data_IF_852770272845
#
_entry.id   IF_852770272845
#
_cell.length_a   1.000
_cell.length_b   1.000
_cell.length_c   1.000
_cell.angle_alpha   90.00
_cell.angle_beta   90.00
_cell.angle_gamma   90.00
#
_symmetry.space_group_name_H-M   'P 1'
#
loop_
_entity.id
_entity.type
_entity.pdbx_description
1 polymer ?
#
# COMPACT_ATOMS: atom_id res chain seq x y z
N UNK A 1 9.09 33.73 5.19
CA UNK A 1 9.58 32.73 6.54
C UNK A 1 10.18 32.38 7.14
N UNK A 2 10.34 33.08 8.16
CA UNK A 2 11.31 32.94 9.22
C UNK A 2 11.06 31.70 9.98
N UNK A 3 12.40 30.60 9.93
CA UNK A 3 12.27 29.43 10.33
C UNK A 3 12.31 28.87 11.99
N UNK A 4 10.91 28.82 12.59
CA UNK A 4 10.53 28.60 13.76
C UNK A 4 11.70 28.04 14.57
N UNK A 5 11.88 27.67 15.60
CA UNK A 5 12.73 26.66 15.87
C UNK A 5 11.37 25.34 16.16
N UNK A 6 11.35 24.22 15.49
CA UNK A 6 9.94 23.42 14.90
C UNK A 6 9.68 22.49 15.96
N UNK A 7 10.76 22.50 16.81
CA UNK A 7 9.77 21.89 17.90
C UNK A 7 10.67 22.42 19.15
N UNK A 8 9.92 23.37 19.80
CA UNK A 8 10.52 23.38 21.19
C UNK A 8 10.73 22.32 22.22
N UNK A 9 11.78 21.82 22.70
CA UNK A 9 11.95 20.87 23.97
C UNK A 9 11.52 21.59 24.81
N UNK A 10 10.98 20.92 25.54
CA UNK A 10 10.09 21.49 26.67
C UNK A 10 11.07 22.32 27.75
N UNK A 11 11.19 23.03 28.74
CA UNK A 11 11.95 23.55 29.63
C UNK A 11 12.70 22.05 30.41
N UNK A 12 14.01 22.06 30.48
CA UNK A 12 14.70 21.01 31.29
C UNK A 12 13.67 21.36 32.63
N UNK A 13 14.25 19.50 33.47
CA UNK A 13 13.20 19.85 34.75
C UNK A 13 14.46 20.76 35.53
N UNK A 14 13.05 21.93 36.11
CA UNK A 14 13.20 22.40 37.25
C UNK A 14 14.05 23.57 36.52
N UNK A 15 14.24 23.59 35.67
CA UNK A 15 15.06 25.25 35.46
C UNK A 15 14.02 26.30 35.77
N UNK A 16 15.17 27.53 35.68
CA UNK A 16 14.04 28.59 36.01
C UNK A 16 13.47 28.64 34.64
N UNK A 17 13.69 28.41 33.30
CA UNK A 17 12.64 28.75 32.21
C UNK A 17 11.35 28.41 32.54
N UNK A 18 11.25 27.04 33.27
CA UNK A 18 10.12 26.01 33.57
C UNK A 18 9.37 26.85 34.76
N UNK A 19 10.04 27.04 35.58
CA UNK A 19 9.44 28.37 36.74
C UNK A 19 8.80 29.20 36.01
N UNK A 20 9.78 30.01 34.85
CA UNK A 20 9.36 31.17 34.70
C UNK A 20 7.97 30.82 33.68
N UNK A 21 8.02 30.02 33.23
CA UNK A 21 6.53 29.85 32.26
C UNK A 21 5.93 29.53 33.30
N UNK A 22 5.74 29.23 34.49
CA UNK A 22 4.30 28.79 35.51
C UNK A 22 4.16 30.61 36.19
N UNK A 23 5.03 31.75 36.01
CA UNK A 23 4.81 32.80 36.33
C UNK A 23 3.04 33.45 36.20
N UNK A 24 2.56 33.04 35.65
CA UNK A 24 1.74 33.50 35.04
C UNK A 24 0.45 33.44 35.76
N UNK A 25 0.54 31.63 35.77
CA UNK A 25 -0.29 31.20 36.77
C UNK A 25 -0.29 31.36 38.41
N UNK A 26 0.93 31.54 38.80
CA UNK A 26 1.55 32.37 40.32
C UNK A 26 0.68 33.66 40.41
N UNK A 27 0.48 33.99 39.25
CA UNK A 27 0.44 35.79 39.29
C UNK A 27 -1.42 35.89 39.37
N UNK A 28 -1.64 35.16 38.13
CA UNK A 28 -3.61 34.68 37.85
C UNK A 28 -4.09 34.37 38.84
N UNK A 29 -3.62 32.91 39.95
CA UNK A 29 -4.40 32.60 41.40
C UNK A 29 -3.66 33.00 42.40
N UNK A 30 -2.76 33.73 42.62
CA UNK A 30 -2.33 34.17 43.98
C UNK A 30 -1.83 33.08 44.61
N UNK A 31 -1.08 32.30 44.23
CA UNK A 31 -0.06 31.27 44.58
C UNK A 31 1.61 31.01 44.45
N UNK A 32 2.21 30.18 45.14
CA UNK A 32 3.88 29.76 44.99
C UNK A 32 3.58 28.69 44.73
N UNK A 33 4.51 28.08 43.39
CA UNK A 33 4.90 27.09 43.02
C UNK A 33 6.25 26.34 43.64
N UNK A 34 6.01 25.46 44.42
CA UNK A 34 6.97 25.11 44.96
C UNK A 34 8.34 24.72 44.27
N UNK A 35 9.47 25.34 44.52
CA UNK A 35 10.74 24.55 43.49
C UNK A 35 10.85 23.46 44.20
N UNK A 36 11.47 22.55 43.44
CA UNK A 36 12.12 21.08 43.25
C UNK A 36 13.26 21.37 44.35
N UNK A 37 13.87 21.11 45.34
CA UNK A 37 14.74 20.85 46.24
C UNK A 37 15.50 19.65 46.58
N UNK A 38 15.08 18.47 46.23
CA UNK A 38 15.58 17.65 46.87
C UNK A 38 16.15 16.35 45.83
N UNK A 39 17.18 15.45 46.46
CA UNK A 39 17.54 14.71 45.51
C UNK A 39 17.15 13.84 43.96
N UNK A 40 17.48 13.82 42.60
CA UNK A 40 16.77 13.67 41.77
C UNK A 40 16.55 12.37 41.92
N UNK A 41 15.55 11.08 42.35
CA UNK A 41 15.53 10.30 42.61
C UNK A 41 14.09 9.94 41.87
N UNK A 42 13.64 8.62 40.96
CA UNK A 42 12.58 8.71 40.70
C UNK A 42 10.84 8.43 41.54
N UNK A 43 11.35 8.65 42.65
CA UNK A 43 10.43 8.77 43.54
C UNK A 43 9.91 9.90 44.36
N UNK A 44 11.18 10.93 44.66
CA UNK A 44 11.17 12.53 44.54
C UNK A 44 10.45 13.31 43.71
N UNK A 45 10.39 12.51 42.33
CA UNK A 45 9.73 13.46 41.04
C UNK A 45 8.33 13.42 40.91
N UNK A 46 8.52 11.97 40.86
CA UNK A 46 7.08 11.40 41.12
C UNK A 46 6.08 12.13 42.31
N UNK A 47 6.78 12.70 43.87
CA UNK A 47 6.14 13.20 44.49
C UNK A 47 5.75 14.35 44.17
N UNK A 48 6.43 14.87 43.98
CA UNK A 48 6.99 16.17 43.23
C UNK A 48 6.28 17.02 41.73
N UNK A 49 6.07 15.89 41.28
CA UNK A 49 4.84 15.81 40.35
C UNK A 49 3.53 15.87 40.74
N UNK A 50 3.11 15.04 41.68
CA UNK A 50 1.91 14.90 42.63
C UNK A 50 1.68 16.15 43.08
N UNK A 51 2.74 16.91 43.90
CA UNK A 51 1.95 18.22 44.77
C UNK A 51 1.63 19.03 43.62
N UNK A 52 2.61 19.12 42.28
CA UNK A 52 2.37 20.23 41.51
C UNK A 52 0.97 20.47 40.97
N UNK A 53 0.40 18.99 40.45
CA UNK A 53 -0.88 18.46 39.90
C UNK A 53 -1.80 18.84 41.31
N UNK A 54 -2.13 18.63 42.71
CA UNK A 54 -2.52 18.68 43.47
C UNK A 54 -2.61 20.70 43.84
N UNK A 55 -1.99 20.91 43.56
CA UNK A 55 -1.61 22.51 43.86
C UNK A 55 -2.38 23.37 42.49
N UNK A 56 -2.51 22.86 41.19
CA UNK A 56 -3.08 23.29 40.09
C UNK A 56 -4.73 22.17 40.65
N UNK A 57 -5.08 21.69 40.86
CA UNK A 57 -6.31 21.24 40.91
C UNK A 57 -6.73 22.15 41.75
N UNK A 58 -6.34 22.14 42.94
CA UNK A 58 -6.56 23.52 44.38
C UNK A 58 -6.91 24.29 43.83
N UNK A 59 -6.24 24.95 42.98
CA UNK A 59 -6.51 26.55 42.68
C UNK A 59 -7.16 26.50 41.41
N UNK A 60 -7.87 25.77 40.83
CA UNK A 60 -8.88 25.54 39.95
C UNK A 60 -9.92 25.14 41.00
N UNK A 61 -9.97 24.78 41.57
CA UNK A 61 -10.87 24.48 42.45
C UNK A 61 -11.87 25.62 43.18
N UNK A 62 -11.44 26.08 43.77
CA UNK A 62 -11.25 27.79 44.09
C UNK A 62 -11.68 28.78 43.18
N UNK A 63 -11.41 28.44 41.76
CA UNK A 63 -12.04 29.10 40.54
C UNK A 63 -13.60 29.00 39.69
N UNK A 64 -14.34 27.95 40.77
CA UNK A 64 -15.18 27.36 40.08
C UNK A 64 -16.53 28.18 39.54
N UNK A 65 -16.26 29.68 39.76
CA UNK A 65 -16.51 30.83 38.98
C UNK A 65 -16.43 30.73 37.45
N UNK A 66 -15.08 30.66 37.34
CA UNK A 66 -14.52 30.55 36.01
C UNK A 66 -14.74 28.66 35.04
N UNK A 67 -14.68 27.96 35.94
CA UNK A 67 -14.54 26.96 35.01
C UNK A 67 -16.16 25.88 35.22
N UNK A 68 -17.03 26.62 35.78
CA UNK A 68 -18.66 26.25 36.14
C UNK A 68 -19.10 26.49 34.62
N UNK A 69 -19.14 27.67 34.15
CA UNK A 69 -19.79 27.63 32.86
C UNK A 69 -18.92 26.92 31.71
N UNK A 70 -17.86 26.55 31.83
CA UNK A 70 -17.38 25.50 31.46
C UNK A 70 -18.08 24.48 31.12
N UNK A 71 -17.42 24.25 32.10
CA UNK A 71 -18.31 22.69 32.55
C UNK A 71 -19.62 22.24 32.47
N UNK A 72 -20.63 23.69 32.41
CA UNK A 72 -21.97 23.72 32.35
C UNK A 72 -22.02 23.47 30.19
N UNK A 73 -21.09 24.59 29.99
CA UNK A 73 -21.09 24.69 28.35
C UNK A 73 -20.85 23.14 27.62
N UNK A 74 -20.43 21.93 27.96
CA UNK A 74 -19.56 21.15 27.85
C UNK A 74 -21.22 19.82 28.29
N UNK A 75 -21.51 20.01 29.16
CA UNK A 75 -22.58 19.42 29.64
C UNK A 75 -24.06 19.93 28.56
N UNK A 76 -24.48 21.14 28.38
CA UNK A 76 -25.12 21.42 27.58
C UNK A 76 -24.94 21.12 25.99
N UNK A 77 -23.90 21.51 26.03
CA UNK A 77 -23.69 20.67 24.32
C UNK A 77 -23.46 19.01 24.59
N UNK A 78 -23.69 18.27 25.46
CA UNK A 78 -23.54 17.18 25.69
C UNK A 78 -25.21 16.44 25.25
N UNK A 79 -26.26 17.54 26.10
CA UNK A 79 -27.33 17.53 26.03
C UNK A 79 -27.80 17.88 24.73
N UNK A 80 -28.00 19.12 24.12
CA UNK A 80 -27.72 18.90 22.99
C UNK A 80 -28.00 18.35 21.83
N UNK A 81 -26.17 17.12 22.21
CA UNK A 81 -26.17 16.29 20.96
C UNK A 81 -27.29 14.96 21.18
N UNK A 82 -27.33 14.77 22.62
CA UNK A 82 -28.32 13.24 23.25
C UNK A 82 -29.69 13.90 22.82
N UNK A 83 -30.32 15.45 22.56
CA UNK A 83 -32.04 15.51 22.39
C UNK A 83 -32.02 15.38 20.99
N UNK A 84 -30.81 15.66 20.25
CA UNK A 84 -31.16 15.06 18.62
C UNK A 84 -31.61 13.75 18.47
N UNK A 85 -31.34 12.70 19.52
CA UNK A 85 -31.66 11.49 19.37
C UNK A 85 -31.21 10.91 18.10
N UNK A 86 -30.05 11.25 17.54
CA UNK A 86 -29.14 10.75 15.88
C UNK A 86 -28.98 9.36 15.90
N UNK A 87 -29.72 8.78 14.98
CA UNK A 87 -29.84 7.22 14.94
C UNK A 87 -28.93 7.61 13.69
N UNK A 88 -27.80 6.15 12.95
CA UNK A 88 -27.53 5.49 12.06
C UNK A 88 -28.89 5.54 10.99
N UNK A 89 -28.53 5.94 9.60
CA UNK A 89 -29.98 5.86 8.58
C UNK A 89 -29.99 4.41 7.91
N UNK A 90 -31.38 3.92 7.49
CA UNK A 90 -31.35 2.58 7.51
C UNK A 90 -30.80 2.12 6.39
N UNK A 91 -29.95 2.53 5.62
CA UNK A 91 -29.07 2.23 4.81
C UNK A 91 -27.63 2.15 4.56
N UNK A 92 -27.33 2.32 5.94
CA UNK A 92 -25.84 1.94 6.26
C UNK A 92 -24.91 1.01 5.65
N UNK A 93 -23.93 2.01 5.28
CA UNK A 93 -22.82 0.42 4.87
C UNK A 93 -22.46 -0.14 5.43
N UNK A 94 -21.99 -1.29 5.04
CA UNK A 94 -22.10 -2.77 5.39
C UNK A 94 -20.75 -3.30 5.28
N UNK A 95 -19.58 -2.67 5.83
CA UNK A 95 -17.95 -2.88 4.99
C UNK A 95 -17.61 -3.99 5.56
N UNK A 96 -17.99 -4.69 6.92
CA UNK A 96 -17.51 -6.01 7.12
C UNK A 96 -18.20 -7.09 5.87
N UNK A 97 -18.53 -6.48 5.12
CA UNK A 97 -19.13 -8.10 3.73
C UNK A 97 -17.79 -7.98 3.38
N UNK A 98 -16.71 -6.82 2.91
CA UNK A 98 -15.28 -6.83 1.94
C UNK A 98 -14.46 -7.93 2.65
N UNK A 99 -14.80 -8.07 3.69
CA UNK A 99 -13.42 -8.89 4.45
C UNK A 99 -14.31 -10.29 4.91
N UNK A 100 -14.69 -10.96 4.82
CA UNK A 100 -15.45 -11.92 4.86
C UNK A 100 -14.98 -12.92 3.64
N UNK A 101 -14.77 -14.23 4.00
CA UNK A 101 -13.86 -15.10 3.25
C UNK A 101 -15.35 -16.05 2.70
N UNK A 102 -16.60 -15.69 3.45
CA UNK A 102 -17.59 -16.75 2.89
C UNK A 102 -18.48 -15.83 2.00
N UNK A 103 -17.50 -14.46 1.91
CA UNK A 103 -18.83 -13.74 0.67
C UNK A 103 -17.66 -13.63 -0.31
N UNK A 104 -16.76 -13.49 0.03
CA UNK A 104 -15.61 -13.02 -1.28
C UNK A 104 -14.66 -14.38 -1.42
N UNK A 105 -14.61 -15.06 -2.82
CA UNK A 105 -13.50 -16.20 -2.84
C UNK A 105 -12.05 -15.65 -3.84
N UNK A 106 -10.99 -15.65 -3.57
CA UNK A 106 -10.05 -15.40 -4.44
C UNK A 106 -10.26 -16.06 -6.10
N UNK A 107 -10.77 -17.57 -5.87
CA UNK A 107 -11.06 -17.88 -7.05
C UNK A 107 -11.75 -18.35 -8.08
N UNK A 108 -13.32 -17.17 -7.46
CA UNK A 108 -13.94 -16.91 -7.99
C UNK A 108 -14.68 -15.36 -8.44
N UNK A 109 -13.88 -14.70 -9.17
CA UNK A 109 -14.43 -13.50 -9.91
C UNK A 109 -15.78 -13.40 -10.30
N UNK A 110 -16.03 -12.19 -10.14
CA UNK A 110 -17.41 -11.87 -10.74
C UNK A 110 -16.96 -11.68 -11.73
N UNK A 111 -18.35 -12.64 -12.70
CA UNK A 111 -18.46 -12.37 -14.39
C UNK A 111 -17.86 -11.25 -15.43
N UNK A 112 -18.46 -10.19 -14.81
CA UNK A 112 -17.81 -8.80 -15.26
C UNK A 112 -16.31 -8.64 -15.31
N UNK A 113 -15.34 -9.37 -14.10
CA UNK A 113 -13.89 -9.16 -14.07
C UNK A 113 -13.46 -10.28 -14.89
N UNK A 114 -13.99 -11.37 -15.54
CA UNK A 114 -13.34 -12.40 -15.90
C UNK A 114 -12.89 -11.92 -17.78
N UNK A 115 -11.82 -11.83 -17.94
CA UNK A 115 -11.22 -11.60 -18.98
C UNK A 115 -11.08 -12.85 -19.88
N UNK A 116 -12.07 -13.19 -20.81
CA UNK A 116 -11.49 -14.27 -21.97
C UNK A 116 -10.06 -14.52 -22.40
N UNK A 117 -9.58 -15.76 -22.68
CA UNK A 117 -8.02 -16.12 -23.51
C UNK A 117 -8.63 -14.93 -24.76
N UNK A 118 -7.84 -14.30 -25.07
CA UNK A 118 -7.38 -13.20 -26.50
C UNK A 118 -8.62 -11.89 -26.37
N UNK A 119 -8.87 -11.96 -25.29
CA UNK A 119 -9.80 -10.67 -24.58
C UNK A 119 -8.48 -9.57 -24.39
N UNK A 120 -8.73 -8.21 -24.19
CA UNK A 120 -8.04 -6.91 -24.12
C UNK A 120 -8.90 -6.65 -23.66
N UNK A 121 -8.29 -5.67 -21.89
CA UNK A 121 -8.47 -4.80 -20.59
C UNK A 121 -7.02 -4.15 -20.27
N UNK A 122 -7.52 -3.15 -19.60
CA UNK A 122 -6.45 -2.65 -18.36
C UNK A 122 -6.49 -2.72 -17.23
N UNK A 123 -5.46 -2.90 -16.27
CA UNK A 123 -5.27 -3.62 -15.00
C UNK A 123 -6.05 -2.46 -14.03
N UNK A 124 -6.00 -1.52 -14.40
CA UNK A 124 -6.55 -0.14 -13.52
C UNK A 124 -8.20 -0.17 -14.37
N UNK A 125 -8.37 -0.68 -15.17
CA UNK A 125 -9.82 -0.82 -15.45
C UNK A 125 -10.67 -2.10 -15.00
N UNK A 126 -10.02 -2.97 -14.54
CA UNK A 126 -10.46 -4.20 -13.84
C UNK A 126 -10.45 -3.43 -12.60
N UNK A 127 -9.15 -3.40 -11.78
CA UNK A 127 -8.75 -2.60 -10.24
C UNK A 127 -10.42 -2.00 -10.20
N UNK A 128 -10.62 -0.48 -10.88
CA UNK A 128 -11.93 0.02 -10.99
C UNK A 128 -12.98 -0.58 -10.58
N UNK A 129 -13.30 -1.82 -11.67
CA UNK A 129 -14.82 -2.76 -11.58
C UNK A 129 -14.68 -3.45 -10.34
N UNK A 130 -13.54 -3.97 -9.84
CA UNK A 130 -12.95 -4.99 -8.50
C UNK A 130 -14.02 -3.80 -7.38
N UNK A 131 -13.17 -3.11 -7.66
CA UNK A 131 -13.39 -2.27 -6.71
C UNK A 131 -14.89 -1.47 -6.17
N UNK A 132 -15.56 -1.48 -7.60
CA UNK A 132 -17.10 -0.69 -8.03
C UNK A 132 -18.09 -2.18 -7.02
N UNK A 133 -17.53 -3.07 -7.75
CA UNK A 133 -18.42 -4.76 -7.18
C UNK A 133 -18.02 -4.44 -5.16
N UNK A 134 -17.20 -4.61 -4.88
CA UNK A 134 -16.98 -4.44 -3.67
C UNK A 134 -17.88 -3.27 -2.90
N UNK A 135 -17.91 -2.25 -3.72
CA UNK A 135 -18.81 -0.98 -3.19
C UNK A 135 -20.24 -1.17 -3.34
N UNK A 136 -20.88 -1.85 -4.24
CA UNK A 136 -22.65 -2.27 -4.37
C UNK A 136 -22.46 -3.45 -3.63
N UNK A 137 -22.01 -4.42 -3.00
CA UNK A 137 -21.76 -5.52 -2.19
C UNK A 137 -21.99 -4.99 -0.65
N UNK A 138 -20.96 -3.72 -0.31
CA UNK A 138 -20.69 -3.15 0.89
C UNK A 138 -21.81 -2.05 1.00
N UNK A 139 -22.81 -1.82 0.55
CA UNK A 139 -24.09 -0.56 0.15
C UNK A 139 -23.54 1.31 0.23
N UNK A 140 -22.03 0.97 -0.51
CA UNK A 140 -21.58 2.30 -0.98
C UNK A 140 -20.49 2.32 0.35
N UNK A 141 -19.59 1.57 0.92
CA UNK A 141 -18.64 1.77 1.62
C UNK A 141 -17.37 1.85 1.20
N UNK A 142 -17.13 1.92 0.39
CA UNK A 142 -16.14 2.91 -0.41
C UNK A 142 -16.33 4.24 -1.23
N UNK A 143 -15.32 4.96 -0.83
CA UNK A 143 -15.35 6.49 -0.95
C UNK A 143 -13.98 6.61 -1.49
N UNK A 144 -14.04 7.47 -3.10
CA UNK A 144 -12.67 6.97 -4.04
C UNK A 144 -12.65 8.81 -4.29
N UNK A 145 -11.19 8.99 -4.93
CA UNK A 145 -11.05 10.52 -5.09
C UNK A 145 -9.59 9.82 -5.16
N UNK A 146 -9.64 10.88 -7.10
CA UNK A 146 -8.29 10.53 -7.41
C UNK A 146 -7.88 12.41 -8.00
N UNK A 147 -6.47 12.24 -7.97
CA UNK A 147 -5.83 13.58 -8.06
C UNK A 147 -5.71 14.31 -9.14
N UNK A 148 -7.02 14.83 -9.72
CA UNK A 148 -7.47 15.08 -11.09
C UNK A 148 -7.35 14.18 -12.37
N UNK A 149 -7.26 12.70 -11.64
CA UNK A 149 -7.02 11.77 -12.38
C UNK A 149 -8.06 10.25 -12.47
N UNK A 150 -9.56 10.98 -12.31
CA UNK A 150 -10.33 10.08 -12.21
C UNK A 150 -10.53 9.08 -13.10
N UNK A 151 -11.08 9.53 -14.37
CA UNK A 151 -10.64 8.22 -15.43
C UNK A 151 -9.34 7.75 -16.15
N UNK A 152 -8.20 8.65 -15.74
CA UNK A 152 -7.19 8.35 -16.39
C UNK A 152 -6.88 6.81 -15.44
N UNK A 153 -7.21 7.06 -13.97
CA UNK A 153 -6.78 5.88 -12.99
C UNK A 153 -7.95 4.49 -13.20
N UNK A 154 -8.96 4.80 -13.88
CA UNK A 154 -10.54 4.41 -13.90
C UNK A 154 -10.67 4.13 -12.47
N UNK A 155 -10.81 5.11 -11.87
CA UNK A 155 -11.40 4.89 -10.24
C UNK A 155 -12.41 5.05 -10.01
N UNK A 156 -13.21 5.56 -10.62
CA UNK A 156 -14.10 6.33 -11.11
C UNK A 156 -15.63 5.36 -11.04
N UNK A 157 -14.91 4.16 -11.69
CA UNK A 157 -15.33 2.78 -11.63
C UNK A 157 -16.33 2.21 -10.09
N UNK A 158 -15.71 2.60 -9.31
CA UNK A 158 -15.66 2.75 -7.60
C UNK A 158 -17.60 3.22 -7.47
N UNK A 159 -17.51 4.20 -8.04
CA UNK A 159 -19.14 4.74 -7.73
C UNK A 159 -20.18 3.92 -8.75
N UNK A 160 -19.76 2.68 -9.37
CA UNK A 160 -20.68 2.25 -10.87
C UNK A 160 -21.59 1.91 -9.69
N UNK A 161 -22.95 1.88 -10.16
CA UNK A 161 -24.12 1.80 -9.10
C UNK A 161 -24.74 2.68 -8.45
N UNK A 162 -23.99 4.01 -8.08
CA UNK A 162 -24.32 4.78 -7.07
C UNK A 162 -24.47 6.01 -7.85
N UNK A 163 -25.37 7.52 -7.50
CA UNK A 163 -25.50 8.41 -8.42
C UNK A 163 -24.13 9.19 -8.46
N UNK A 164 -24.34 9.82 -9.76
CA UNK A 164 -22.93 9.83 -10.27
C UNK A 164 -22.40 11.94 -9.43
N UNK A 165 -21.44 12.36 -10.34
CA UNK A 165 -20.47 13.51 -9.44
C UNK A 165 -20.27 12.95 -8.17
N UNK A 166 -20.13 14.24 -7.40
CA UNK A 166 -19.37 14.25 -6.39
C UNK A 166 -20.52 14.14 -4.60
N UNK A 167 -19.70 13.51 -4.11
CA UNK A 167 -20.26 13.89 -2.79
C UNK A 167 -20.33 15.65 -2.27
N UNK A 168 -21.43 15.46 -2.19
CA UNK A 168 -22.22 16.86 -1.19
C UNK A 168 -23.42 16.31 -0.60
N UNK A 169 -23.16 16.77 0.74
CA UNK A 169 -23.75 16.45 2.00
C UNK A 169 -25.12 16.81 1.85
N UNK A 170 -25.23 17.85 1.23
CA UNK A 170 -26.75 18.78 1.28
C UNK A 170 -27.55 18.03 -0.29
N UNK A 171 -26.74 18.10 -1.44
CA UNK A 171 -27.47 17.57 -2.72
C UNK A 171 -27.08 16.63 -3.04
N UNK A 172 -26.27 15.81 -2.67
CA UNK A 172 -25.73 14.70 -3.66
C UNK A 172 -25.17 13.82 -2.38
N UNK A 173 -25.54 12.97 -1.07
CA UNK A 173 -24.90 12.65 0.13
C UNK A 173 -25.07 11.07 -0.01
N UNK A 174 -25.67 10.24 -1.49
CA UNK A 174 -25.37 9.16 -1.84
C UNK A 174 -24.25 8.71 -2.91
N UNK A 175 -23.51 9.73 -3.26
CA UNK A 175 -22.54 9.60 -4.71
C UNK A 175 -21.27 9.07 -3.24
N UNK A 176 -20.49 8.50 -4.54
CA UNK A 176 -19.41 7.73 -4.03
C UNK A 176 -17.68 8.16 -4.49
N UNK A 177 -17.83 9.48 -5.00
CA UNK A 177 -16.75 10.37 -5.40
C UNK A 177 -16.59 11.08 -4.17
N UNK A 178 -15.15 11.63 -4.38
CA UNK A 178 -15.19 13.51 -3.36
C UNK A 178 -14.09 14.21 -3.95
N UNK A 179 -14.26 15.15 -4.13
CA UNK A 179 -13.56 16.22 -4.51
C UNK A 179 -12.37 16.69 -3.70
N UNK A 180 -11.05 16.50 -3.62
CA UNK A 180 -10.38 16.93 -2.88
C UNK A 180 -9.20 17.83 -2.97
N UNK A 181 -9.67 18.82 -3.87
CA UNK A 181 -8.66 19.77 -4.64
C UNK A 181 -7.95 19.64 -5.51
N UNK A 182 -7.89 18.63 -6.43
CA UNK A 182 -7.31 18.32 -7.20
C UNK A 182 -6.21 17.43 -7.39
N UNK A 183 -4.71 18.45 -7.93
CA UNK A 183 -3.80 17.63 -7.92
C UNK A 183 -3.33 18.07 -6.23
N UNK A 184 -3.70 17.01 -5.55
CA UNK A 184 -3.17 16.60 -3.96
C UNK A 184 -3.06 15.94 -3.49
N UNK A 185 -2.52 14.71 -4.28
CA UNK A 185 -1.89 13.43 -3.19
C UNK A 185 -1.96 13.59 -2.06
N UNK A 186 -1.18 14.35 -1.40
CA UNK A 186 -0.89 14.31 0.28
C UNK A 186 -2.59 14.26 0.68
N UNK A 187 -2.88 15.32 0.19
CA UNK A 187 -4.66 15.83 1.01
C UNK A 187 -5.48 15.02 0.83
N UNK A 188 -5.20 14.00 -0.20
CA UNK A 188 -5.78 13.16 -0.61
C UNK A 188 -5.72 11.59 0.57
N UNK A 189 -4.27 11.94 0.53
CA UNK A 189 -3.96 10.23 1.65
C UNK A 189 -4.56 10.65 3.33
N UNK A 190 -4.35 11.77 3.65
CA UNK A 190 -4.68 12.69 4.78
C UNK A 190 -6.19 11.87 5.40
N UNK A 191 -6.78 12.67 3.73
CA UNK A 191 -8.78 12.59 4.22
C UNK A 191 -9.16 11.01 4.24
N UNK A 192 -8.54 10.20 3.20
CA UNK A 192 -8.64 8.88 3.02
C UNK A 192 -8.41 8.05 4.51
N UNK A 193 -6.96 8.05 5.39
CA UNK A 193 -6.79 7.89 6.11
C UNK A 193 -8.10 8.17 7.75
N UNK A 194 -8.25 9.05 7.45
CA UNK A 194 -8.81 9.82 8.36
C UNK A 194 -10.53 9.45 8.27
N UNK A 195 -11.03 9.26 7.14
CA UNK A 195 -12.19 8.28 6.52
C UNK A 195 -12.17 7.26 7.19
N UNK A 196 -11.43 6.23 7.04
CA UNK A 196 -10.81 4.73 7.41
C UNK A 196 -11.11 4.40 8.50
N UNK A 197 -10.47 5.17 9.21
CA UNK A 197 -9.90 5.38 10.83
C UNK A 197 -11.41 5.22 11.48
N UNK A 198 -12.38 5.52 11.39
CA UNK A 198 -13.44 5.83 11.73
C UNK A 198 -14.58 4.24 11.73
N UNK A 199 -14.17 3.59 10.80
CA UNK A 199 -14.67 2.11 10.55
C UNK A 199 -16.14 2.00 9.79
N UNK A 200 -16.49 3.29 9.35
CA UNK A 200 -17.37 3.20 8.81
C UNK A 200 -17.47 3.25 6.86
N UNK A 201 -16.19 3.65 6.31
CA UNK A 201 -16.26 3.40 5.25
C UNK A 201 -14.75 3.15 5.06
N UNK A 202 -14.16 2.87 3.73
CA UNK A 202 -12.95 2.35 3.49
C UNK A 202 -12.31 3.87 2.24
N UNK A 203 -11.66 4.38 2.77
CA UNK A 203 -10.94 5.13 1.46
C UNK A 203 -10.57 4.72 0.42
N UNK A 204 -10.72 5.39 -0.27
CA UNK A 204 -9.79 4.85 -1.72
C UNK A 204 -9.04 6.19 -2.56
N UNK A 205 -7.84 6.05 -2.26
CA UNK A 205 -7.20 7.56 -3.03
C UNK A 205 -6.82 6.63 -3.98
N UNK A 206 -6.21 7.75 -5.61
CA UNK A 206 -5.58 7.43 -6.85
C UNK A 206 -4.97 8.62 -7.19
N UNK A 207 -3.66 8.18 -7.83
CA UNK A 207 -3.13 9.21 -9.26
C UNK A 207 -2.01 8.03 -9.43
N UNK A 208 -0.67 8.96 -10.27
CA UNK A 208 0.21 7.74 -10.61
C UNK A 208 0.55 7.31 -9.77
N UNK A 209 1.65 5.79 -9.83
CA UNK A 209 2.27 5.55 -8.88
C UNK A 209 3.79 6.69 -8.73
N UNK A 210 3.93 7.28 -9.67
CA UNK A 210 5.51 7.81 -9.47
C UNK A 210 4.79 8.88 -8.72
N UNK A 211 3.92 9.58 -8.32
CA UNK A 211 3.42 10.58 -7.37
C UNK A 211 3.07 10.67 -5.87
N UNK A 212 1.97 9.38 -6.02
CA UNK A 212 1.29 8.97 -4.67
C UNK A 212 2.42 7.95 -4.29
N UNK A 213 2.79 7.33 -4.13
CA UNK A 213 3.68 6.35 -3.72
C UNK A 213 4.57 6.94 -2.44
N UNK A 214 5.32 7.96 -2.89
CA UNK A 214 6.05 9.26 -2.15
C UNK A 214 5.08 10.03 -1.38
N UNK A 215 4.00 10.88 -1.94
CA UNK A 215 3.16 11.82 -1.57
C UNK A 215 1.89 11.31 -0.68
N UNK A 216 1.84 10.21 -0.50
CA UNK A 216 1.18 9.62 0.69
C UNK A 216 1.63 8.71 1.55
N UNK A 217 3.14 8.27 1.22
CA UNK A 217 3.84 7.58 2.36
C UNK A 217 3.28 8.22 4.18
N UNK A 218 3.76 9.32 4.54
CA UNK A 218 3.43 10.26 5.76
C UNK A 218 2.00 9.63 6.15
N UNK A 219 0.93 9.46 5.04
CA UNK A 219 -0.32 9.35 5.34
C UNK A 219 -0.59 8.35 5.77
N UNK A 220 -0.49 7.45 5.05
CA UNK A 220 -0.06 5.72 5.29
C UNK A 220 0.58 5.38 5.87
N UNK A 221 1.67 5.77 6.60
CA UNK A 221 2.39 5.27 8.06
C UNK A 221 1.30 5.72 9.24
N UNK A 222 1.57 6.69 9.23
CA UNK A 222 0.38 7.87 10.29
C UNK A 222 -1.09 6.45 10.20
N UNK A 223 -1.64 6.54 9.34
CA UNK A 223 -2.50 5.47 9.61
C UNK A 223 -2.35 4.10 10.17
N UNK A 224 -0.84 3.51 9.64
CA UNK A 224 -0.66 1.95 9.72
C UNK A 224 -0.21 2.32 12.03
N UNK A 225 0.05 3.60 12.25
CA UNK A 225 0.71 3.84 13.65
C UNK A 225 -0.71 3.71 14.45
N UNK A 226 -1.64 4.86 13.68
CA UNK A 226 -3.15 4.61 14.31
C UNK A 226 -4.15 3.68 14.58
N UNK A 227 -4.03 2.45 13.59
CA UNK A 227 -4.39 1.59 13.52
C UNK A 227 -3.68 0.36 14.55
N UNK A 228 -2.35 0.24 14.53
CA UNK A 228 -1.72 -0.47 15.37
C UNK A 228 -2.24 -0.06 16.56
N UNK A 229 -2.30 0.99 17.03
CA UNK A 229 -2.38 2.01 18.10
C UNK A 229 -3.64 1.45 18.89
N UNK A 230 -4.78 1.24 17.99
CA UNK A 230 -5.54 0.64 18.23
C UNK A 230 -6.20 -0.45 18.61
N UNK A 231 -5.47 -1.81 17.47
CA UNK A 231 -5.68 -2.99 17.99
C UNK A 231 -4.94 -3.40 18.83
N UNK A 232 -3.44 -2.63 19.26
CA UNK A 232 -2.88 -3.13 20.92
C UNK A 232 -4.14 -2.79 21.70
N UNK A 233 -4.79 -1.29 21.69
CA UNK A 233 -5.09 -1.64 22.81
C UNK A 233 -6.66 -1.85 22.82
N UNK A 234 -7.64 -2.39 22.35
CA UNK A 234 -8.71 -2.97 21.78
C UNK A 234 -9.14 -4.19 21.25
N UNK A 235 -8.01 -4.59 20.78
CA UNK A 235 -8.06 -6.39 20.53
C UNK A 235 -8.92 -5.66 18.28
N UNK A 236 -9.05 -5.01 18.33
CA UNK A 236 -10.13 -4.87 16.93
C UNK A 236 -9.07 -4.83 15.64
N UNK A 237 -10.04 -5.20 14.31
CA UNK A 237 -9.35 -5.79 13.40
C UNK A 237 -9.15 -3.91 13.09
N UNK A 238 -7.86 -4.19 12.06
CA UNK A 238 -7.62 -2.63 11.19
C UNK A 238 -8.51 -2.56 10.41
N UNK A 239 -8.92 -0.68 10.38
CA UNK A 239 -9.89 -0.51 9.12
C UNK A 239 -9.36 0.06 8.01
N UNK A 240 -9.00 -0.69 7.12
CA UNK A 240 -8.26 -0.41 5.75
C UNK A 240 -8.50 0.75 4.77
N UNK A 241 -7.41 0.91 4.65
CA UNK A 241 -7.28 2.18 3.50
C UNK A 241 -7.13 1.92 2.35
N UNK A 242 -6.99 1.90 1.16
CA UNK A 242 -6.71 1.63 -0.21
C UNK A 242 -5.89 2.94 -1.30
N UNK A 243 -4.72 2.95 -1.28
CA UNK A 243 -4.05 3.72 -2.23
C UNK A 243 -3.40 2.58 -3.40
N UNK A 244 -4.26 3.34 -4.52
CA UNK A 244 -4.00 2.95 -5.89
C UNK A 244 -3.27 3.85 -6.45
N UNK A 245 -1.43 3.14 -6.51
CA UNK A 245 -0.76 3.56 -7.95
C UNK A 245 -1.19 3.00 -9.49
N UNK A 246 -1.86 3.83 -9.98
CA UNK A 246 -2.00 3.82 -11.36
C UNK A 246 -1.05 4.05 -12.05
N UNK A 247 -0.95 3.68 -13.51
CA UNK A 247 0.26 4.01 -14.47
C UNK A 247 1.47 4.13 -13.67
N UNK A 248 1.43 2.46 -12.97
CA UNK A 248 2.98 2.03 -12.39
C UNK A 248 3.98 1.72 -13.34
N UNK A 249 5.23 2.03 -13.01
CA UNK A 249 6.43 1.56 -14.12
C UNK A 249 6.53 2.21 -15.31
N UNK A 250 7.71 1.58 -15.65
CA UNK A 250 7.87 1.88 -17.04
C UNK A 250 7.18 2.05 -18.27
N UNK A 251 5.75 1.38 -18.47
CA UNK A 251 4.42 1.08 -19.86
C UNK A 251 4.04 2.29 -19.46
N UNK A 252 4.40 3.14 -18.71
CA UNK A 252 3.73 5.14 -18.71
C UNK A 252 4.15 5.54 -19.96
N UNK A 253 5.52 4.96 -20.63
CA UNK A 253 5.81 5.59 -21.89
C UNK A 253 5.88 6.78 -21.81
N UNK A 254 5.24 7.64 -23.27
CA UNK A 254 5.69 8.55 -23.66
C UNK A 254 5.77 10.23 -22.43
N UNK A 255 4.88 10.05 -21.25
CA UNK A 255 5.32 11.02 -20.04
C UNK A 255 6.39 11.15 -19.91
N UNK A 256 7.57 9.84 -19.92
CA UNK A 256 8.71 9.51 -19.91
C UNK A 256 9.12 9.69 -18.13
N UNK A 257 10.70 9.86 -17.81
CA UNK A 257 11.03 9.42 -16.26
C UNK A 257 10.51 10.40 -15.74
N UNK A 258 9.44 11.74 -15.75
CA UNK A 258 9.17 12.30 -14.62
C UNK A 258 7.53 11.48 -13.80
N UNK A 259 6.77 10.36 -14.64
CA UNK A 259 6.20 9.66 -14.79
C UNK A 259 5.72 8.40 -14.83
N UNK A 260 6.99 7.25 -15.74
CA UNK A 260 7.45 6.52 -15.77
C UNK A 260 8.40 6.10 -14.71
N UNK A 261 8.00 6.06 -13.60
CA UNK A 261 8.81 6.15 -12.72
C UNK A 261 9.09 3.95 -12.00
N UNK A 262 10.55 3.86 -11.70
CA UNK A 262 10.56 2.50 -11.28
C UNK A 262 10.73 2.39 -9.87
N UNK A 263 10.79 3.68 -9.04
CA UNK A 263 10.77 3.43 -7.38
C UNK A 263 9.77 3.80 -6.75
N UNK A 264 8.54 3.86 -7.66
CA UNK A 264 7.43 3.80 -6.69
C UNK A 264 7.20 2.41 -5.34
N UNK A 265 7.37 1.46 -6.27
CA UNK A 265 7.00 0.25 -5.74
C UNK A 265 8.28 0.10 -4.29
N UNK A 266 9.50 0.20 -4.44
CA UNK A 266 10.24 0.46 -3.33
C UNK A 266 10.24 1.25 -1.90
N UNK A 267 9.29 2.09 -2.12
CA UNK A 267 8.80 3.03 -1.24
C UNK A 267 8.12 2.48 -0.20
N UNK A 268 7.60 1.36 -0.92
CA UNK A 268 6.54 0.47 0.32
C UNK A 268 6.63 -1.21 0.28
N UNK A 269 7.25 -1.38 -0.41
CA UNK A 269 7.47 -2.68 -0.28
C UNK A 269 8.48 -2.82 0.69
N UNK A 270 7.89 -3.77 1.54
CA UNK A 270 8.90 -3.94 2.99
C UNK A 270 9.33 -2.97 3.60
N UNK A 271 8.61 -1.65 3.48
CA UNK A 271 8.94 -0.40 4.13
C UNK A 271 8.32 -0.53 5.76
N UNK A 272 7.25 -1.16 5.75
CA UNK A 272 6.17 -0.94 6.86
C UNK A 272 6.35 -2.36 7.76
N UNK A 273 6.44 -2.40 9.09
CA UNK A 273 5.90 -2.87 10.07
C UNK A 273 5.17 -4.32 9.31
N UNK A 274 5.34 -5.73 9.61
CA UNK A 274 4.61 -7.47 8.63
C UNK A 274 2.87 -6.76 9.07
N UNK A 275 2.34 -7.15 8.24
CA UNK A 275 0.62 -7.37 8.22
C UNK A 275 0.18 -5.65 7.82
N UNK A 276 0.91 -4.25 8.13
CA UNK A 276 0.43 -3.37 8.33
C UNK A 276 0.12 -2.86 6.79
N UNK A 277 0.69 -3.01 5.81
CA UNK A 277 0.72 -2.42 4.57
C UNK A 277 1.10 -3.79 3.44
N UNK A 278 -0.26 -3.47 2.51
CA UNK A 278 0.20 -4.55 1.63
C UNK A 278 0.01 -4.24 0.30
N UNK A 279 1.42 -4.25 -0.47
CA UNK A 279 1.45 -4.24 -1.69
C UNK A 279 0.78 -4.94 -3.10
N UNK A 280 0.34 -4.66 -3.88
CA UNK A 280 -0.32 -5.83 -4.93
C UNK A 280 0.41 -5.27 -6.60
N UNK A 281 0.86 -6.45 -6.75
CA UNK A 281 1.82 -5.94 -8.14
C UNK A 281 1.22 -7.26 -9.46
N UNK A 282 -0.35 -7.50 -9.61
CA UNK A 282 -0.38 -7.99 -10.59
C UNK A 282 -0.46 -7.78 -12.05
N UNK A 283 -0.08 -9.13 -12.77
CA UNK A 283 0.94 -8.24 -14.27
C UNK A 283 -0.52 -8.66 -15.24
N UNK A 284 -1.50 -10.12 -14.78
CA UNK A 284 -2.73 -9.98 -15.76
C UNK A 284 -3.87 -9.62 -14.93
N UNK A 285 -4.67 -8.89 -15.98
CA UNK A 285 -5.76 -8.35 -15.38
C UNK A 285 -7.01 -9.79 -14.51
N UNK A 286 -6.77 -10.73 -14.98
CA UNK A 286 -7.64 -11.50 -14.31
C UNK A 286 -6.76 -11.79 -12.53
N UNK A 287 -5.88 -11.48 -12.10
CA UNK A 287 -4.92 -11.52 -10.99
C UNK A 287 -5.50 -10.31 -9.82
N UNK A 288 -5.67 -9.43 -10.72
CA UNK A 288 -6.53 -8.01 -9.59
C UNK A 288 -7.43 -8.45 -8.79
N UNK A 289 -8.43 -9.83 -9.05
CA UNK A 289 -9.36 -10.20 -8.42
C UNK A 289 -8.83 -10.92 -6.93
N UNK A 290 -8.44 -12.20 -7.70
CA UNK A 290 -7.57 -13.00 -6.80
C UNK A 290 -6.52 -12.28 -5.50
N UNK A 291 -5.52 -11.05 -5.53
CA UNK A 291 -4.51 -10.55 -5.08
C UNK A 291 -5.14 -9.57 -4.63
N UNK A 292 -6.59 -8.58 -4.90
CA UNK A 292 -6.89 -7.78 -3.73
C UNK A 292 -8.09 -8.50 -2.87
N UNK A 293 -8.84 -9.43 -2.96
CA UNK A 293 -9.59 -10.25 -2.14
C UNK A 293 -8.08 -10.72 -1.06
N UNK A 294 -7.74 -11.61 -1.38
CA UNK A 294 -6.66 -12.24 -0.23
C UNK A 294 -6.13 -11.05 0.49
N UNK A 295 -5.80 -9.95 -0.07
CA UNK A 295 -5.06 -8.93 0.88
C UNK A 295 -6.46 -8.38 1.77
N UNK A 296 -7.78 -7.85 1.37
CA UNK A 296 -8.86 -7.90 1.94
C UNK A 296 -9.02 -8.57 3.37
N UNK A 297 -8.55 -10.27 2.87
CA UNK A 297 -9.46 -11.08 3.99
C UNK A 297 -8.12 -11.35 5.04
N UNK A 298 -6.64 -10.68 4.92
CA UNK A 298 -5.72 -10.18 5.52
C UNK A 298 -5.71 -8.99 6.48
N UNK A 299 -7.15 -8.49 5.77
CA UNK A 299 -7.32 -6.68 6.32
C UNK A 299 -6.54 -5.89 6.86
N UNK A 300 -4.96 -5.63 6.52
CA UNK A 300 -4.01 -4.80 6.78
C UNK A 300 -4.92 -3.32 6.75
N UNK A 301 -3.76 -2.20 7.45
CA UNK A 301 -4.41 -1.03 7.59
C UNK A 301 -4.33 -0.58 6.14
N UNK A 302 -3.18 -0.97 5.49
CA UNK A 302 -2.92 -0.32 3.64
C UNK A 302 -2.88 -1.29 3.02
N UNK A 303 -4.08 -1.00 1.74
CA UNK A 303 -3.05 -1.64 0.48
C UNK A 303 -3.11 -1.01 -0.34
N UNK A 304 -2.03 -1.30 -0.87
CA UNK A 304 -1.43 0.04 -2.64
C UNK A 304 -1.33 -1.59 -3.47
N UNK A 305 -2.45 -1.35 -4.24
CA UNK A 305 -2.26 -2.09 -6.39
C UNK A 305 -1.63 -1.14 -6.70
N UNK A 306 -0.40 -1.95 -7.40
CA UNK A 306 0.04 -1.19 -8.82
C UNK A 306 -0.20 -1.39 -9.97
N UNK A 307 -0.87 -0.65 -10.84
CA UNK A 307 -1.32 -0.88 -11.89
C UNK A 307 -1.48 -0.67 -13.23
N UNK A 308 -0.75 -1.09 -14.33
CA UNK A 308 0.02 -0.28 -15.30
C UNK A 308 -1.19 0.41 -16.07
N UNK A 309 -1.00 1.22 -16.89
CA UNK A 309 -1.71 1.90 -18.46
C UNK A 309 -2.23 1.82 -18.89
N UNK A 310 -1.44 0.64 -20.45
CA UNK A 310 -1.60 0.38 -21.20
C UNK A 310 -2.56 -1.05 -20.92
N UNK A 311 -3.50 -1.27 -22.34
CA UNK A 311 -4.58 -2.35 -22.47
C UNK A 311 -3.43 -3.65 -22.88
N UNK A 312 -3.30 -4.95 -22.03
CA UNK A 312 -2.70 -5.90 -21.97
C UNK A 312 -3.74 -7.18 -22.70
N UNK A 313 -3.51 -7.64 -23.50
CA UNK A 313 -3.93 -9.17 -24.25
C UNK A 313 -4.11 -10.36 -22.82
N UNK A 314 -4.95 -10.59 -22.55
CA UNK A 314 -5.08 -11.67 -21.93
C UNK A 314 -4.64 -13.01 -22.53
N UNK A 315 -3.87 -13.88 -22.13
CA UNK A 315 -3.20 -14.59 -22.28
C UNK A 315 -3.77 -15.79 -22.43
N UNK A 316 -3.69 -16.77 -23.19
CA UNK A 316 -4.37 -18.33 -23.03
C UNK A 316 -3.20 -19.18 -22.03
N UNK A 317 -3.69 -18.76 -20.52
CA UNK A 317 -2.85 -19.57 -19.93
C UNK A 317 -2.44 -20.96 -19.63
N UNK A 318 -4.14 -21.97 -19.98
CA UNK A 318 -3.50 -23.33 -20.42
C UNK A 318 -2.86 -23.70 -21.75
N UNK A 319 -3.02 -22.60 -22.44
CA UNK A 319 -1.83 -23.28 -23.89
C UNK A 319 -0.86 -22.75 -23.19
N UNK A 320 -0.39 -22.11 -22.91
CA UNK A 320 1.37 -21.91 -22.12
C UNK A 320 1.44 -22.71 -20.98
N UNK A 321 0.36 -23.57 -20.67
CA UNK A 321 1.01 -24.59 -19.46
C UNK A 321 1.14 -23.24 -17.92
N UNK A 322 0.76 -22.29 -17.72
CA UNK A 322 0.74 -21.06 -16.76
C UNK A 322 -0.03 -21.62 -15.79
N UNK A 323 -0.42 -21.59 -14.34
CA UNK A 323 -1.32 -21.61 -13.19
C UNK A 323 -2.46 -20.67 -13.75
N UNK A 324 -3.65 -20.70 -12.86
CA UNK A 324 -4.65 -20.33 -12.78
C UNK A 324 -4.35 -18.78 -12.28
N UNK A 325 -5.25 -18.12 -12.49
CA UNK A 325 -5.27 -16.53 -11.81
C UNK A 325 -5.18 -16.44 -10.72
N UNK A 326 -5.80 -17.33 -10.08
CA UNK A 326 -5.78 -17.60 -8.51
C UNK A 326 -4.59 -17.64 -8.11
N UNK A 327 -3.36 -18.35 -8.25
CA UNK A 327 -2.23 -18.48 -7.82
C UNK A 327 -1.47 -17.29 -7.25
N UNK A 328 -2.28 -15.98 -7.81
CA UNK A 328 -1.29 -14.91 -7.67
C UNK A 328 -1.42 -14.53 -5.87
N UNK A 329 -2.81 -14.76 -5.22
CA UNK A 329 -2.99 -14.64 -3.88
C UNK A 329 -2.14 -14.85 -3.15
N UNK A 330 -1.11 -16.13 -3.14
CA UNK A 330 -0.33 -16.48 -2.74
C UNK A 330 0.68 -15.51 -2.59
N UNK A 331 0.95 -14.30 -3.18
CA UNK A 331 2.03 -13.25 -3.24
C UNK A 331 3.43 -13.39 -4.14
N UNK A 332 4.04 -14.54 -4.18
CA UNK A 332 5.24 -15.44 -4.60
C UNK A 332 4.17 -16.97 -5.36
N UNK A 333 4.41 -17.32 -6.33
CA UNK A 333 3.37 -18.91 -7.03
C UNK A 333 4.72 -18.51 -8.64
N UNK A 334 4.76 -20.17 -8.96
CA UNK A 334 5.84 -20.75 -10.19
C UNK A 334 4.52 -20.61 -11.01
N UNK A 335 5.18 -19.35 -12.18
CA UNK A 335 4.69 -19.57 -13.34
C UNK A 335 4.77 -20.78 -14.10
N UNK A 336 6.19 -21.43 -13.95
CA UNK A 336 6.09 -22.79 -14.87
C UNK A 336 8.07 -23.24 -13.52
N UNK A 337 7.59 -24.81 -13.63
CA UNK A 337 8.61 -25.26 -12.38
C UNK A 337 9.29 -26.02 -13.81
N UNK A 338 10.87 -26.09 -13.50
CA UNK A 338 11.90 -27.11 -14.21
C UNK A 338 10.98 -28.29 -14.15
N UNK A 339 11.22 -29.32 -15.34
CA UNK A 339 11.22 -30.72 -14.95
C UNK A 339 12.35 -31.30 -14.03
N UNK A 340 11.80 -31.97 -13.45
CA UNK A 340 12.12 -32.76 -12.24
C UNK A 340 13.03 -33.70 -12.84
N UNK A 341 12.73 -34.42 -14.08
CA UNK A 341 13.61 -35.13 -15.06
C UNK A 341 14.59 -34.94 -16.05
N UNK A 342 14.55 -33.74 -15.98
CA UNK A 342 16.29 -33.08 -16.48
C UNK A 342 17.00 -32.49 -15.19
N UNK A 343 18.24 -31.93 -15.85
CA UNK A 343 18.90 -31.26 -14.73
C UNK A 343 18.23 -29.44 -14.51
N UNK A 344 18.06 -29.07 -13.86
CA UNK A 344 18.03 -27.67 -13.27
C UNK A 344 18.88 -26.43 -14.28
N UNK A 345 18.30 -26.04 -14.78
CA UNK A 345 19.46 -24.72 -15.17
C UNK A 345 19.51 -23.37 -14.67
N UNK A 346 18.66 -23.43 -13.61
CA UNK A 346 18.73 -22.00 -12.64
C UNK A 346 16.84 -21.68 -12.54
N UNK A 347 17.09 -20.03 -12.20
CA UNK A 347 15.81 -19.77 -11.42
C UNK A 347 15.43 -18.58 -11.92
N UNK A 348 14.54 -17.92 -12.33
CA UNK A 348 13.79 -16.53 -12.77
C UNK A 348 13.19 -16.16 -11.64
N UNK A 349 13.64 -15.07 -11.53
CA UNK A 349 11.76 -14.30 -10.38
C UNK A 349 11.55 -13.06 -11.31
N UNK A 350 10.29 -12.67 -11.77
CA UNK A 350 10.09 -11.71 -12.59
C UNK A 350 8.85 -10.80 -11.33
N UNK A 351 8.97 -9.74 -11.73
CA UNK A 351 7.99 -8.79 -10.77
C UNK A 351 8.07 -7.34 -11.89
N UNK A 352 6.31 -6.84 -11.88
CA UNK A 352 5.94 -5.59 -12.23
C UNK A 352 5.29 -6.34 -13.65
N UNK A 353 4.10 -6.23 -13.98
CA UNK A 353 3.51 -6.48 -15.24
C UNK A 353 4.15 -6.35 -16.42
N UNK A 354 4.66 -5.11 -16.59
CA UNK A 354 5.60 -4.91 -17.98
C UNK A 354 6.61 -5.60 -18.84
N UNK A 355 7.29 -6.19 -17.45
CA UNK A 355 8.43 -7.25 -17.86
C UNK A 355 7.78 -8.82 -18.30
N UNK A 356 6.93 -8.90 -16.98
CA UNK A 356 6.03 -10.55 -17.53
C UNK A 356 5.21 -10.60 -18.69
N UNK A 357 4.92 -9.45 -18.73
CA UNK A 357 4.10 -9.64 -20.05
C UNK A 357 4.92 -9.98 -21.58
N UNK A 358 5.85 -9.30 -21.07
CA UNK A 358 6.79 -9.53 -22.90
C UNK A 358 7.48 -10.95 -22.22
N UNK A 359 7.66 -11.39 -21.15
CA UNK A 359 8.18 -12.59 -21.13
C UNK A 359 7.42 -13.56 -21.12
N UNK A 360 6.20 -13.41 -21.17
CA UNK A 360 5.19 -14.88 -21.02
C UNK A 360 5.15 -14.90 -23.03
N UNK A 361 4.88 -13.45 -23.51
CA UNK A 361 4.66 -13.49 -24.72
C UNK A 361 5.59 -14.07 -25.93
N UNK A 362 6.86 -13.20 -25.59
CA UNK A 362 7.62 -13.34 -26.70
C UNK A 362 8.99 -14.36 -26.17
N UNK A 363 9.39 -14.44 -24.76
CA UNK A 363 10.58 -15.24 -24.19
C UNK A 363 10.61 -16.45 -23.89
N UNK A 364 9.18 -16.65 -23.29
CA UNK A 364 8.88 -17.84 -22.73
C UNK A 364 9.12 -18.94 -23.90
N UNK A 365 8.34 -18.86 -25.11
CA UNK A 365 8.47 -19.78 -26.26
C UNK A 365 10.08 -19.63 -27.06
N UNK A 366 10.53 -18.37 -26.72
CA UNK A 366 12.09 -19.05 -27.20
C UNK A 366 12.83 -20.06 -26.02
N UNK A 367 12.46 -19.64 -24.75
CA UNK A 367 13.25 -20.80 -23.68
C UNK A 367 12.60 -21.78 -24.06
N UNK A 368 11.93 -22.24 -24.23
CA UNK A 368 11.19 -24.00 -25.17
C UNK A 368 11.84 -24.15 -25.77
N UNK A 369 11.66 -23.79 -26.85
CA UNK A 369 12.83 -23.93 -28.01
C UNK A 369 14.18 -23.86 -27.90
N UNK A 370 14.86 -23.16 -27.49
CA UNK A 370 16.40 -23.32 -27.00
C UNK A 370 16.12 -25.00 -26.22
N UNK A 371 15.30 -25.00 -25.49
CA UNK A 371 15.30 -25.97 -24.87
C UNK A 371 15.13 -26.05 -23.13
N UNK A 372 15.58 -24.57 -22.87
CA UNK A 372 16.17 -24.47 -21.28
C UNK A 372 15.12 -25.24 -20.28
N UNK A 373 15.78 -25.68 -19.12
CA UNK A 373 15.11 -25.86 -17.97
C UNK A 373 15.27 -25.42 -16.91
N UNK A 374 13.73 -24.48 -16.48
CA UNK A 374 13.84 -23.36 -15.41
C UNK A 374 13.10 -23.58 -14.31
N UNK A 375 13.70 -23.05 -13.54
CA UNK A 375 12.31 -22.23 -12.36
C UNK A 375 11.99 -20.97 -13.17
N UNK A 376 10.73 -20.48 -13.37
CA UNK A 376 10.20 -19.36 -13.29
C UNK A 376 8.99 -19.06 -12.09
N UNK A 377 9.44 -17.70 -11.82
CA UNK A 377 8.12 -17.38 -10.40
C UNK A 377 8.23 -15.68 -10.72
N UNK A 378 6.89 -16.08 -10.11
CA UNK A 378 6.31 -14.49 -10.34
C UNK A 378 6.01 -13.81 -8.62
N UNK A 379 6.15 -12.30 -8.62
CA UNK A 379 5.89 -11.79 -7.23
C UNK A 379 4.33 -10.94 -7.61
N UNK A 380 3.55 -10.87 -7.29
CA UNK A 380 2.30 -10.80 -7.03
C UNK A 380 2.36 -9.98 -5.92
N UNK A 381 2.98 -10.04 -4.98
CA UNK A 381 3.27 -9.35 -3.16
C UNK A 381 4.07 -9.74 -2.65
N UNK A 382 4.67 -8.93 -1.98
CA UNK A 382 5.90 -9.74 -1.11
C UNK A 382 5.02 -9.92 0.20
N UNK A 383 4.48 -8.71 0.54
CA UNK A 383 3.21 -9.11 1.76
C UNK A 383 2.78 -10.07 2.27
N UNK A 384 1.56 -10.58 1.04
CA UNK A 384 0.84 -11.57 1.08
C UNK A 384 1.57 -13.25 0.99
N UNK A 385 3.52 -13.23 0.41
CA UNK A 385 3.72 -14.14 0.72
C UNK A 385 4.09 -14.44 2.27
N UNK A 386 4.28 -13.49 2.32
CA UNK A 386 5.10 -13.24 4.44
C UNK A 386 3.95 -13.90 5.23
N UNK A 387 2.61 -13.69 4.96
CA UNK A 387 1.60 -13.98 5.65
C UNK A 387 1.34 -15.55 5.41
N UNK A 388 1.67 -15.85 4.69
CA UNK A 388 1.88 -17.49 4.68
C UNK A 388 2.62 -18.26 5.76
N UNK A 389 1.92 -19.50 6.20
CA UNK A 389 3.01 -20.00 7.12
C UNK A 389 4.36 -20.68 6.69
N UNK A 390 4.93 -20.77 7.15
CA UNK A 390 6.70 -20.66 6.56
C UNK A 390 6.98 -22.06 6.05
N UNK A 391 6.01 -23.35 6.05
CA UNK A 391 5.97 -24.16 5.61
C UNK A 391 6.02 -24.07 4.35
N UNK A 392 4.62 -23.45 4.09
CA UNK A 392 4.25 -23.07 2.67
C UNK A 392 5.04 -22.32 2.25
N UNK A 393 5.63 -21.05 3.09
CA UNK A 393 6.68 -20.14 1.67
C UNK A 393 7.74 -21.38 1.30
N UNK A 394 8.46 -21.99 2.02
CA UNK A 394 9.70 -22.77 1.61
C UNK A 394 9.13 -24.06 0.70
N UNK A 395 7.79 -24.21 0.24
CA UNK A 395 7.55 -25.25 -0.27
C UNK A 395 7.58 -24.33 -1.63
N UNK A 396 6.92 -23.43 -1.62
CA UNK A 396 7.18 -22.66 -3.04
C UNK A 396 8.36 -22.07 -3.22
N UNK A 397 9.09 -21.50 -2.48
CA UNK A 397 10.37 -20.49 -2.62
C UNK A 397 11.35 -21.17 -2.15
N UNK A 398 12.16 -22.36 -1.88
CA UNK A 398 12.96 -22.76 -1.12
C UNK A 398 14.61 -21.27 -0.93
N UNK A 399 15.22 -22.49 -0.28
CA UNK A 399 16.21 -20.67 0.17
C UNK A 399 17.04 -20.94 -1.35
N UNK A 400 17.04 -22.20 -1.66
CA UNK A 400 18.48 -23.14 -2.50
C UNK A 400 17.96 -22.10 -4.07
N UNK A 401 16.86 -22.05 -4.25
CA UNK A 401 16.32 -21.36 -5.46
C UNK A 401 16.34 -19.39 -5.22
N UNK A 402 16.38 -19.09 -4.09
CA UNK A 402 16.53 -17.59 -4.63
C UNK A 402 18.24 -17.56 -4.06
N UNK A 403 18.90 -18.15 -3.49
CA UNK A 403 20.57 -18.75 -3.82
C UNK A 403 20.83 -18.38 -5.49
N UNK A 404 20.28 -19.44 -6.10
CA UNK A 404 20.93 -19.17 -7.25
C UNK A 404 20.29 -18.40 -8.09
N UNK A 405 19.07 -17.60 -8.15
CA UNK A 405 18.14 -17.13 -9.06
C UNK A 405 18.66 -15.50 -9.85
N UNK A 406 18.06 -15.42 -10.84
CA UNK A 406 18.22 -14.04 -11.10
C UNK A 406 16.97 -13.15 -11.05
N UNK A 407 16.60 -11.94 -11.09
CA UNK A 407 15.25 -11.35 -11.28
C UNK A 407 15.36 -10.34 -12.37
N UNK A 408 14.21 -10.39 -13.39
CA UNK A 408 13.65 -9.54 -14.12
C UNK A 408 12.76 -8.47 -13.73
N UNK A 409 12.70 -7.45 -13.38
CA UNK A 409 12.21 -6.45 -12.66
C UNK A 409 11.99 -4.82 -13.55
N UNK A 410 10.57 -5.00 -13.68
CA UNK A 410 10.37 -2.88 -14.41
C UNK A 410 10.58 -2.19 -13.26
N UNK A 411 11.01 -2.51 -11.99
CA UNK A 411 11.24 -1.45 -10.78
C UNK A 411 12.74 -1.16 -10.75
N UNK A 412 13.51 -1.24 -9.35
CA UNK A 412 14.85 -0.92 -9.34
C UNK A 412 14.80 -2.17 -8.49
N UNK A 413 16.42 -2.58 -8.73
CA UNK A 413 16.76 -4.09 -8.04
C UNK A 413 16.45 -3.98 -6.25
N UNK A 414 16.38 -3.33 -5.27
CA UNK A 414 16.37 -3.55 -4.23
C UNK A 414 14.57 -4.30 -3.70
N UNK A 415 13.95 -3.81 -4.90
CA UNK A 415 12.32 -5.13 -5.00
C UNK A 415 12.83 -6.81 -4.82
N UNK A 416 13.64 -6.93 -5.32
CA UNK A 416 14.18 -8.10 -5.66
C UNK A 416 15.24 -9.06 -4.36
N UNK A 417 15.75 -8.07 -3.98
CA UNK A 417 16.69 -8.70 -3.17
C UNK A 417 16.81 -10.29 -1.85
N UNK A 418 15.40 -9.91 -1.78
CA UNK A 418 14.70 -11.24 -0.82
C UNK A 418 14.72 -12.13 -1.77
N UNK A 419 14.61 -12.33 -2.96
CA UNK A 419 14.34 -12.97 -4.02
C UNK A 419 15.59 -13.86 -4.50
N UNK A 420 16.16 -12.43 -4.75
CA UNK A 420 17.55 -13.01 -5.61
C UNK A 420 19.21 -12.64 -4.11
N UNK A 421 19.40 -13.70 -3.57
CA UNK A 421 19.96 -13.65 -2.47
C UNK A 421 21.62 -13.72 -2.40
N UNK A 422 21.94 -14.67 -3.79
CA UNK A 422 23.70 -14.33 -3.99
C UNK A 422 23.84 -12.68 -4.90
N UNK A 423 25.12 -12.17 -4.42
CA UNK A 423 26.12 -11.33 -5.76
C UNK A 423 25.72 -11.44 -7.27
N UNK A 424 25.78 -13.22 -7.16
CA UNK A 424 26.13 -13.46 -8.58
C UNK A 424 24.86 -13.67 -9.18
N UNK A 425 23.89 -13.96 -8.78
CA UNK A 425 22.37 -13.76 -9.07
C UNK A 425 22.02 -12.07 -9.58
N UNK A 426 22.14 -11.00 -8.45
CA UNK A 426 21.87 -9.99 -8.60
C UNK A 426 22.76 -9.17 -10.04
N UNK A 427 23.77 -9.17 -10.19
CA UNK A 427 25.10 -8.62 -11.33
C UNK A 427 24.03 -9.42 -12.51
N UNK A 428 23.61 -10.65 -12.05
CA UNK A 428 22.48 -11.10 -14.14
C UNK A 428 21.47 -10.69 -14.04
N UNK A 429 20.56 -9.86 -13.30
CA UNK A 429 19.41 -9.41 -12.93
C UNK A 429 19.58 -8.17 -13.71
N UNK A 430 18.53 -8.02 -14.32
CA UNK A 430 17.87 -6.85 -14.99
C UNK A 430 16.66 -5.83 -14.43
N UNK A 431 16.87 -4.72 -14.30
CA UNK A 431 16.33 -3.43 -13.65
C UNK A 431 15.79 -2.58 -14.42
N UNK A 432 15.18 -1.45 -13.99
CA UNK A 432 15.15 -0.43 -15.15
C UNK A 432 16.20 0.36 -15.25
N UNK A 433 16.67 0.74 -14.09
CA UNK A 433 18.22 1.20 -14.08
C UNK A 433 19.23 0.36 -14.18
N UNK A 434 19.66 -1.01 -14.75
CA UNK A 434 20.62 -1.34 -14.97
C UNK A 434 21.76 -0.82 -16.00
N UNK A 435 21.35 0.31 -16.64
CA UNK A 435 22.24 1.18 -17.37
C UNK A 435 22.43 2.12 -16.54
N UNK A 436 21.92 2.63 -15.23
CA UNK A 436 22.94 3.55 -14.64
C UNK A 436 22.57 5.02 -14.99
N UNK A 437 21.41 5.01 -15.56
CA UNK A 437 20.45 6.23 -15.98
C UNK A 437 19.10 5.96 -15.75
N UNK A 438 18.10 7.18 -15.71
CA UNK A 438 17.12 7.38 -16.08
C UNK A 438 16.39 7.24 -17.57
N UNK A 439 15.32 6.50 -17.88
CA UNK A 439 15.17 6.52 -18.95
C UNK A 439 14.51 7.22 -19.94
N UNK A 440 14.07 7.30 -21.24
CA UNK A 440 13.60 8.21 -21.77
C UNK A 440 12.15 8.57 -21.96
N UNK A 441 11.74 9.11 -23.11
CA UNK A 441 10.36 9.82 -23.34
C UNK A 441 10.01 8.62 -24.44
N UNK A 442 8.96 7.71 -24.60
CA UNK A 442 8.83 7.53 -25.56
C UNK A 442 8.07 6.18 -25.45
N UNK A 443 7.25 5.58 -26.85
CA UNK A 443 6.26 4.80 -26.41
C UNK A 443 6.97 3.35 -25.57
N UNK A 444 6.51 2.56 -25.39
CA UNK A 444 6.56 1.73 -23.97
C UNK A 444 7.27 0.63 -24.23
N UNK A 445 7.27 0.05 -25.35
CA UNK A 445 8.46 -0.81 -25.75
C UNK A 445 9.97 -0.45 -26.50
N UNK A 446 9.83 0.67 -26.40
CA UNK A 446 11.33 1.62 -26.76
C UNK A 446 11.91 1.86 -25.08
N UNK A 447 11.27 2.55 -24.60
CA UNK A 447 12.00 2.41 -23.15
C UNK A 447 11.97 1.21 -22.67
N UNK A 448 11.37 -0.12 -22.93
CA UNK A 448 11.97 -1.46 -22.13
C UNK A 448 13.21 -1.75 -22.98
N UNK A 449 13.04 -1.40 -24.25
CA UNK A 449 14.60 -1.71 -25.23
C UNK A 449 15.41 -1.20 -24.27
N UNK A 450 15.43 -0.06 -24.01
CA UNK A 450 16.37 1.12 -23.84
C UNK A 450 17.27 0.88 -22.48
N UNK A 451 16.36 0.34 -21.54
CA UNK A 451 16.32 -0.46 -19.89
C UNK A 451 16.83 -1.86 -20.61
N UNK A 452 17.09 -2.72 -21.46
CA UNK A 452 17.53 -3.63 -21.99
C UNK A 452 16.26 -5.30 -21.35
N UNK A 453 15.15 -4.52 -20.89
CA UNK A 453 13.54 -5.11 -20.83
C UNK A 453 12.93 -5.79 -21.84
N UNK A 454 12.91 -5.14 -23.22
CA UNK A 454 12.79 -6.15 -24.22
C UNK A 454 12.87 -7.41 -24.37
N UNK A 455 12.32 -8.06 -25.28
CA UNK A 455 12.34 -9.73 -25.19
C UNK A 455 14.00 -10.18 -25.69
N UNK A 456 14.23 -9.62 -26.68
CA UNK A 456 15.92 -10.09 -26.98
C UNK A 456 16.99 -9.57 -25.93
N UNK A 457 17.18 -8.10 -25.21
CA UNK A 457 17.31 -8.41 -23.86
C UNK A 457 16.94 -9.28 -22.58
N UNK A 458 16.13 -9.77 -22.44
CA UNK A 458 15.58 -10.80 -21.35
C UNK A 458 16.12 -12.02 -22.09
N UNK A 459 16.14 -12.55 -23.23
CA UNK A 459 16.47 -13.65 -23.68
C UNK A 459 18.23 -13.94 -23.46
N UNK A 460 18.67 -12.67 -24.26
CA UNK A 460 20.15 -12.69 -23.37
C UNK A 460 20.65 -12.77 -22.35
N UNK A 461 19.88 -11.91 -21.58
CA UNK A 461 20.51 -11.86 -20.08
C UNK A 461 20.09 -13.53 -19.93
N UNK A 462 19.19 -14.23 -19.48
CA UNK A 462 18.58 -15.87 -19.13
C UNK A 462 20.09 -15.93 -19.68
N UNK A 463 20.02 -16.30 -20.82
CA UNK A 463 20.93 -17.27 -22.02
C UNK A 463 22.58 -17.20 -20.83
N UNK A 464 22.74 -15.75 -21.11
CA UNK A 464 24.13 -15.78 -20.11
C UNK A 464 24.11 -15.94 -18.63
N UNK A 465 22.95 -15.72 -17.82
CA UNK A 465 22.93 -16.49 -16.78
C UNK A 465 23.36 -18.49 -16.55
N UNK A 466 22.67 -18.31 -17.31
CA UNK A 466 22.53 -19.93 -17.55
C UNK A 466 24.20 -20.58 -17.76
N UNK A 467 24.54 -20.11 -18.37
CA UNK A 467 26.00 -20.23 -19.28
C UNK A 467 26.86 -20.12 -18.09
N UNK A 468 26.30 -18.50 -17.04
CA UNK A 468 27.62 -18.46 -16.24
C UNK A 468 27.19 -19.32 -15.04
N UNK A 469 26.30 -19.49 -14.76
CA UNK A 469 25.29 -21.05 -13.47
C UNK A 469 26.15 -21.84 -13.82
N UNK A 470 26.12 -22.59 -15.37
CA UNK A 470 27.00 -23.62 -15.43
C UNK A 470 28.09 -23.73 -15.33
N UNK A 471 28.87 -22.66 -15.85
CA UNK A 471 30.49 -22.57 -15.47
C UNK A 471 30.75 -22.69 -13.60
N UNK A 472 30.29 -22.34 -13.24
CA UNK A 472 30.14 -22.21 -11.55
C UNK A 472 29.85 -23.28 -10.76
N UNK A 473 29.19 -23.82 -11.53
CA UNK A 473 28.60 -25.09 -10.87
C UNK A 473 29.94 -26.55 -11.24
N UNK A 474 30.85 -26.02 -11.95
CA UNK A 474 31.92 -27.11 -12.34
C UNK A 474 33.07 -26.49 -12.49
N UNK A 475 33.34 -25.26 -11.19
CA UNK A 475 34.12 -25.16 -10.55
C UNK A 475 34.16 -25.55 -9.45
#
# INVERSE_FOLDING_TARGET
>A
IEGRKSHGAGHPLCSEQFYQSLRDFELDFGCEVPKFCLEMTDENLEAYYWDLLQLVRKQLEQRADLLAPIAQGLKDAGARLRERKRVPRNDVPKIEQMFSPERLDPSNPPADLKTPPGGKTTLRATLGKALGHLNRITGGGLMAAAADLLGSTSISEVASGFPSGFYHAGSNPAARLVALGGICEDAIGAFMAGLSTFGFHVGVGSSYGAFIAALQHVAMRLHCIGQQARHNAFGTPYNTYIMVCAHAGLKTGEDGPTHADPQCLQLLQENFPPGLLVTLTPWDPNEIWPCLVAALEKRPAVIAPFVTRPTEEVVDRQALGLPPAEAAALGMYPLRLADPGRPRQGTIVLQGSGVTNTFVSEVLPRLDEAGYNLNIFYVSSAELFDMLDEQKQNEIYPEEFAREAMAITGFTIPTTWRWVTSEFGRRHSLHAFKKGHYLGSGKAHKVLEEAGLHAEGQFEAISAYVEALARKAGE
#
